data_IF_922749990947
#
_entry.id   IF_922749990947
#
_cell.length_a   1.000
_cell.length_b   1.000
_cell.length_c   1.000
_cell.angle_alpha   90.00
_cell.angle_beta   90.00
_cell.angle_gamma   90.00
#
_symmetry.space_group_name_H-M   'P 1'
#
loop_
_entity.id
_entity.type
_entity.pdbx_description
1 polymer ?
#
# COMPACT_ATOMS: atom_id res chain seq x y z
N UNK A 1 -20.94 1.83 24.30
CA UNK A 1 -19.88 2.16 22.79
C UNK A 1 -20.25 0.46 22.59
N UNK A 2 -20.40 0.46 21.00
CA UNK A 2 -21.21 -0.78 20.46
C UNK A 2 -19.90 -1.75 19.93
N UNK A 3 -20.38 -2.78 19.54
CA UNK A 3 -19.59 -4.09 20.36
C UNK A 3 -18.93 -4.16 18.31
N UNK A 4 -19.53 -3.62 17.05
CA UNK A 4 -18.78 -3.61 16.12
C UNK A 4 -18.22 -2.31 16.55
N UNK A 5 -17.61 -1.61 17.20
CA UNK A 5 -16.76 -0.66 17.44
C UNK A 5 -15.42 -1.00 18.16
N UNK A 6 -15.78 -1.98 18.44
CA UNK A 6 -14.50 -3.04 19.44
C UNK A 6 -14.04 -3.50 18.38
N UNK A 7 -14.76 -4.26 17.29
CA UNK A 7 -14.06 -5.14 16.42
C UNK A 7 -13.28 -4.21 15.30
N UNK A 8 -13.69 -3.43 14.94
CA UNK A 8 -13.13 -2.59 13.92
C UNK A 8 -11.54 -2.14 14.56
N UNK A 9 -11.87 -1.38 15.69
CA UNK A 9 -10.53 -1.12 16.32
C UNK A 9 -9.68 -2.14 16.36
N UNK A 10 -10.04 -3.58 17.05
CA UNK A 10 -9.15 -4.61 17.28
C UNK A 10 -8.47 -5.08 16.08
N UNK A 11 -9.21 -4.97 14.51
CA UNK A 11 -8.93 -5.54 13.27
C UNK A 11 -7.67 -4.34 13.10
N UNK A 12 -7.80 -3.32 13.10
CA UNK A 12 -7.00 -1.83 12.59
C UNK A 12 -5.70 -1.67 13.39
N UNK A 13 -6.08 -2.06 14.92
CA UNK A 13 -4.52 -2.29 15.69
C UNK A 13 -3.90 -3.68 14.94
N UNK A 14 -4.50 -5.02 14.49
CA UNK A 14 -3.87 -6.18 14.24
C UNK A 14 -3.14 -5.36 12.78
N UNK A 15 -3.59 -4.77 12.17
CA UNK A 15 -2.86 -4.59 10.95
C UNK A 15 -1.60 -3.63 10.90
N UNK A 16 -1.34 -2.52 11.69
CA UNK A 16 -0.82 -2.26 12.35
C UNK A 16 0.22 -2.65 12.47
N UNK A 17 0.23 -3.59 13.62
CA UNK A 17 1.23 -4.97 14.11
C UNK A 17 1.78 -5.14 13.25
N UNK A 18 0.57 -5.95 12.02
CA UNK A 18 1.90 -6.60 11.39
C UNK A 18 2.34 -6.01 10.12
N UNK A 19 1.98 -4.48 10.11
CA UNK A 19 2.75 -3.55 9.46
C UNK A 19 4.36 -3.99 10.41
N UNK A 20 4.26 -3.29 11.16
CA UNK A 20 5.62 -3.21 12.36
C UNK A 20 6.44 -5.03 12.05
N UNK A 21 6.03 -5.70 12.04
CA UNK A 21 6.22 -7.14 12.37
C UNK A 21 7.12 -7.41 10.66
N UNK A 22 5.87 -6.82 9.72
CA UNK A 22 6.78 -7.06 8.51
C UNK A 22 7.89 -6.13 8.18
N UNK A 23 8.11 -5.32 8.40
CA UNK A 23 9.00 -3.82 8.49
C UNK A 23 10.37 -4.71 9.45
N UNK A 24 9.82 -5.86 10.15
CA UNK A 24 11.19 -6.06 11.07
C UNK A 24 11.54 -7.34 10.59
N UNK A 25 11.02 -8.18 9.83
CA UNK A 25 11.73 -9.21 8.94
C UNK A 25 12.72 -9.07 7.97
N UNK A 26 13.52 -10.14 7.44
CA UNK A 26 14.64 -9.87 6.83
C UNK A 26 14.07 -10.57 5.36
N UNK A 27 15.08 -10.18 4.32
CA UNK A 27 14.26 -10.11 3.08
C UNK A 27 13.71 -11.72 2.50
N UNK A 28 13.99 -12.75 2.91
CA UNK A 28 13.38 -14.13 3.19
C UNK A 28 11.66 -14.10 4.10
N UNK A 29 11.56 -13.59 5.02
CA UNK A 29 10.57 -13.25 5.88
C UNK A 29 9.37 -12.64 5.10
N UNK A 30 9.73 -11.29 4.49
CA UNK A 30 9.35 -10.18 3.64
C UNK A 30 8.75 -10.78 2.40
N UNK A 31 9.54 -11.81 1.55
CA UNK A 31 9.07 -12.35 0.26
C UNK A 31 7.93 -13.11 1.11
N UNK A 32 8.23 -14.02 1.99
CA UNK A 32 7.38 -14.98 2.54
C UNK A 32 5.76 -14.54 2.68
N UNK A 33 5.72 -13.41 3.29
CA UNK A 33 4.99 -12.35 3.72
C UNK A 33 3.96 -12.07 2.38
N UNK A 34 4.73 -11.54 1.35
CA UNK A 34 3.97 -10.74 0.18
C UNK A 34 3.57 -12.23 -0.58
N UNK A 35 4.16 -13.09 -0.46
CA UNK A 35 3.83 -14.54 -1.56
C UNK A 35 2.44 -14.86 -0.81
N UNK A 36 2.17 -15.04 0.48
CA UNK A 36 1.29 -15.00 0.78
C UNK A 36 -0.23 -14.29 0.41
N UNK A 37 0.22 -12.78 0.74
CA UNK A 37 -0.70 -11.82 0.37
C UNK A 37 -1.23 -12.07 -1.51
N UNK A 38 -0.47 -11.96 -2.20
CA UNK A 38 -0.35 -12.69 -3.19
C UNK A 38 -1.51 -13.58 -3.87
N UNK A 39 -0.64 -14.55 -2.85
CA UNK A 39 -1.79 -16.24 -2.80
C UNK A 39 -3.15 -15.99 -2.81
N UNK A 40 -3.46 -15.22 -1.51
CA UNK A 40 -4.65 -14.85 -1.07
C UNK A 40 -5.49 -13.52 -1.77
N UNK A 41 -5.20 -12.62 -2.44
CA UNK A 41 -5.98 -11.54 -3.66
C UNK A 41 -6.18 -12.76 -4.80
N UNK A 42 -5.22 -13.28 -5.57
CA UNK A 42 -5.30 -14.44 -6.58
C UNK A 42 -7.00 -15.49 -6.01
N UNK A 43 -6.81 -15.88 -5.21
CA UNK A 43 -8.12 -17.10 -4.96
C UNK A 43 -9.13 -16.07 -4.28
N UNK A 44 -9.26 -14.79 -3.45
CA UNK A 44 -10.13 -14.33 -2.88
C UNK A 44 -11.00 -13.62 -3.89
N UNK A 45 -10.76 -13.22 -5.70
CA UNK A 45 -11.36 -12.70 -6.31
C UNK A 45 -12.88 -13.00 -6.81
N UNK A 46 -13.21 -14.07 -6.02
CA UNK A 46 -15.05 -14.45 -6.11
C UNK A 46 -15.73 -14.67 -5.09
N UNK A 47 -15.15 -14.26 -3.87
CA UNK A 47 -15.24 -13.98 -2.51
C UNK A 47 -15.78 -12.74 -2.06
N UNK A 48 -16.86 -13.53 -1.55
CA UNK A 48 -18.07 -11.43 -0.84
C UNK A 48 -16.42 -10.98 0.14
N UNK A 49 -15.75 -11.90 0.70
CA UNK A 49 -14.78 -10.95 1.75
C UNK A 49 -13.89 -9.96 0.88
N UNK A 50 -13.37 -10.25 -0.55
CA UNK A 50 -12.84 -9.90 -0.77
C UNK A 50 -12.17 -8.55 -0.94
N UNK A 51 -13.38 -7.77 -1.04
CA UNK A 51 -12.68 -6.38 -1.29
C UNK A 51 -12.37 -6.30 1.01
N UNK A 52 -12.48 -6.44 1.62
CA UNK A 52 -12.19 -6.02 2.78
C UNK A 52 -10.86 -6.62 3.01
N UNK A 53 -10.29 -7.94 2.45
CA UNK A 53 -9.81 -8.55 2.09
C UNK A 53 -8.42 -7.30 1.51
N UNK A 54 -8.71 -6.87 0.26
CA UNK A 54 -7.95 -5.68 -0.16
C UNK A 54 -7.43 -4.21 0.45
N UNK A 55 -8.51 -4.02 1.37
CA UNK A 55 -8.44 -3.20 2.43
C UNK A 55 -7.41 -3.30 3.15
N UNK A 56 -7.46 -4.84 3.86
CA UNK A 56 -6.45 -4.89 5.16
C UNK A 56 -4.87 -4.77 4.44
N UNK A 57 -5.06 -5.53 3.18
CA UNK A 57 -3.61 -5.84 2.53
C UNK A 57 -3.14 -4.58 2.17
N UNK A 58 -3.88 -3.06 1.96
CA UNK A 58 -3.23 -1.87 1.45
C UNK A 58 -2.87 -1.18 2.86
N UNK A 59 -3.66 -1.43 3.79
CA UNK A 59 -3.32 -0.63 5.20
C UNK A 59 -1.99 -1.45 6.22
N UNK A 60 -2.10 -2.74 5.84
CA UNK A 60 -0.85 -3.70 6.33
C UNK A 60 0.25 -3.08 5.67
N UNK A 61 0.19 -2.84 4.12
CA UNK A 61 1.38 -2.78 3.48
C UNK A 61 1.89 -1.21 3.87
N UNK A 62 0.84 -0.63 3.59
CA UNK A 62 1.21 0.86 3.87
C UNK A 62 1.68 1.14 5.39
N UNK A 63 1.40 0.62 6.41
CA UNK A 63 1.93 0.66 7.10
C UNK A 63 3.65 -0.34 7.66
N UNK A 64 3.49 -1.24 7.03
CA UNK A 64 5.13 -1.69 6.58
C UNK A 64 5.61 -0.98 5.84
N UNK A 65 5.65 -0.58 4.68
CA UNK A 65 6.55 0.21 4.04
C UNK A 65 6.34 1.70 4.99
N UNK A 66 5.74 2.78 5.74
CA UNK A 66 6.00 3.45 6.57
C UNK A 66 7.15 3.49 7.84
N UNK A 67 7.01 1.92 8.13
CA UNK A 67 7.82 1.69 9.24
C UNK A 67 9.14 1.29 8.70
N UNK A 68 9.37 0.84 7.61
CA UNK A 68 10.31 0.74 6.66
C UNK A 68 11.26 1.84 6.88
N UNK A 69 10.74 2.88 6.18
CA UNK A 69 10.89 4.76 5.50
C UNK A 69 11.78 4.96 7.36
N UNK A 70 11.09 4.87 8.35
CA UNK A 70 11.26 5.36 9.59
C UNK A 70 12.93 4.26 10.39
N UNK A 71 12.61 3.50 9.69
CA UNK A 71 13.53 2.39 10.46
C UNK A 71 14.62 1.83 9.55
N UNK A 72 14.78 1.77 8.49
CA UNK A 72 15.90 1.51 7.33
C UNK A 72 16.58 2.61 6.15
N UNK A 73 17.89 3.11 6.44
CA UNK A 73 18.19 4.25 5.45
C UNK A 73 18.74 3.20 4.04
N UNK A 74 18.61 2.06 3.90
CA UNK A 74 19.10 1.59 3.21
C UNK A 74 17.57 0.48 2.03
N UNK A 75 18.03 0.91 0.75
CA UNK A 75 16.72 0.76 -0.31
C UNK A 75 16.96 -0.82 -0.40
N UNK A 76 15.52 -1.05 -0.16
CA UNK A 76 14.90 -2.46 -0.11
C UNK A 76 15.49 -3.58 -1.15
N UNK A 77 15.22 -4.85 -1.44
CA UNK A 77 16.03 -5.72 -1.94
C UNK A 77 14.93 -5.30 -3.26
N UNK A 78 15.62 -5.67 -4.97
CA UNK A 78 14.56 -5.53 -6.07
C UNK A 78 13.57 -6.49 -6.29
N UNK A 79 13.45 -7.82 -5.45
CA UNK A 79 12.67 -8.58 -5.62
C UNK A 79 11.53 -8.55 -4.59
N UNK A 80 11.80 -7.95 -3.25
CA UNK A 80 11.14 -7.56 -2.79
C UNK A 80 9.88 -6.20 -2.94
N UNK A 81 10.77 -5.06 -3.83
CA UNK A 81 10.06 -4.10 -4.30
C UNK A 81 9.28 -4.44 -5.84
N UNK A 82 9.65 -5.48 -6.49
CA UNK A 82 9.14 -5.81 -7.99
C UNK A 82 7.35 -7.09 -6.70
N UNK A 83 7.91 -7.44 -6.26
CA UNK A 83 6.56 -8.14 -5.64
C UNK A 83 5.58 -7.58 -4.96
N UNK A 84 5.86 -6.35 -4.19
CA UNK A 84 5.32 -5.41 -3.71
C UNK A 84 4.35 -4.60 -4.67
N UNK A 85 5.76 -4.17 -5.63
CA UNK A 85 4.91 -3.37 -7.30
C UNK A 85 3.89 -4.07 -7.41
N UNK A 86 4.13 -5.55 -7.89
CA UNK A 86 3.02 -6.86 -8.26
C UNK A 86 1.83 -6.57 -7.99
N UNK A 87 1.52 -6.56 -6.45
CA UNK A 87 0.49 -6.47 -5.62
C UNK A 87 -0.61 -6.03 -5.89
N UNK A 88 0.09 -4.60 -5.87
CA UNK A 88 -0.50 -3.06 -6.01
C UNK A 88 -0.96 -2.41 -7.34
N UNK A 89 -0.16 -3.25 -8.15
CA UNK A 89 -0.84 -3.02 -9.58
C UNK A 89 -1.86 -4.11 -10.15
N UNK A 90 -1.57 -5.25 -9.12
CA UNK A 90 -2.82 -6.20 -9.52
C UNK A 90 -3.87 -5.46 -8.85
N UNK A 91 -4.14 -5.09 -7.85
CA UNK A 91 -5.56 -4.21 -7.04
C UNK A 91 -5.54 -3.10 -7.80
N UNK A 92 -4.61 -2.16 -8.77
CA UNK A 92 -5.38 -1.18 -9.59
C UNK A 92 -5.97 -1.76 -10.36
N UNK A 93 -5.37 -3.07 -11.44
CA UNK A 93 -6.25 -3.53 -12.25
C UNK A 93 -6.80 -4.06 -11.82
N UNK A 94 -7.65 -4.31 -10.70
CA UNK A 94 -9.35 -4.67 -10.58
C UNK A 94 -10.31 -3.78 -10.52
N UNK A 95 -11.31 -3.99 -11.59
CA UNK A 95 -12.10 -2.86 -12.03
C UNK A 95 -13.01 -2.49 -11.16
N UNK A 96 -13.52 -3.43 -9.81
CA UNK A 96 -14.18 -3.04 -8.75
C UNK A 96 -13.91 -2.53 -7.64
N UNK A 97 -12.23 -2.16 -7.52
CA UNK A 97 -11.72 -1.45 -6.32
C UNK A 97 -12.86 -0.20 -6.22
N UNK A 98 -12.89 -0.10 -4.90
CA UNK A 98 -13.36 1.66 -4.21
C UNK A 98 -12.40 2.70 -4.10
N UNK A 99 -12.71 4.02 -4.14
CA UNK A 99 -12.18 4.84 -4.39
C UNK A 99 -10.74 5.12 -2.72
N UNK A 100 -10.91 4.58 -2.06
CA UNK A 100 -10.29 3.93 -0.74
C UNK A 100 -8.92 3.29 -0.98
N UNK A 101 -9.58 2.26 -1.81
CA UNK A 101 -7.94 1.18 -2.18
C UNK A 101 -7.63 1.48 -3.31
N UNK A 102 -8.11 2.41 -4.12
CA UNK A 102 -7.06 2.88 -5.27
C UNK A 102 -6.62 4.08 -4.99
N UNK A 103 -6.65 4.86 -3.80
CA UNK A 103 -5.88 5.93 -3.09
C UNK A 103 -4.33 4.99 -2.50
N UNK A 104 -5.28 3.92 -1.54
CA UNK A 104 -4.19 3.66 -0.45
C UNK A 104 -3.31 2.65 -1.84
N UNK A 105 -3.14 1.92 -2.68
CA UNK A 105 -2.38 1.35 -3.58
C UNK A 105 -1.69 2.67 -4.59
N UNK A 106 -1.93 3.33 -5.25
CA UNK A 106 -1.62 4.53 -5.52
C UNK A 106 -0.27 5.12 -4.59
N UNK A 107 -0.66 5.53 -3.61
CA UNK A 107 0.31 5.57 -2.16
C UNK A 107 1.10 4.41 -2.03
N UNK A 108 0.86 3.56 -2.22
CA UNK A 108 1.85 2.08 -1.28
C UNK A 108 3.05 2.09 -2.46
N UNK A 109 2.78 2.71 -4.17
CA UNK A 109 3.60 2.59 -5.40
C UNK A 109 4.57 3.42 -5.03
N UNK A 110 4.04 4.86 -4.32
CA UNK A 110 4.57 6.29 -3.99
C UNK A 110 5.70 5.81 -3.09
N UNK A 111 5.21 5.01 -1.73
CA UNK A 111 6.30 4.30 -0.72
C UNK A 111 7.47 3.46 -1.07
N UNK A 112 6.83 3.02 -2.30
CA UNK A 112 7.51 1.76 -2.75
C UNK A 112 9.08 2.16 -3.71
N UNK A 113 9.01 3.44 -4.68
CA UNK A 113 9.67 4.11 -4.75
C UNK A 113 10.44 4.79 -3.90
N UNK A 114 10.34 5.28 -2.66
CA UNK A 114 10.81 5.69 -1.52
C UNK A 114 11.94 4.87 -1.08
N UNK A 115 11.58 3.41 -0.92
CA UNK A 115 12.09 2.22 -0.21
C UNK A 115 12.93 1.68 -1.21
N UNK A 116 13.12 2.06 -3.23
CA UNK A 116 13.71 2.13 -3.85
C UNK A 116 15.16 2.56 -4.24
N UNK A 117 16.06 1.78 -5.12
CA UNK A 117 16.74 2.74 -5.66
C UNK A 117 16.93 4.10 -6.42
N UNK A 118 17.57 5.26 -7.03
CA UNK A 118 16.93 5.92 -7.45
C UNK A 118 16.60 5.29 -9.64
N UNK A 119 17.09 3.89 -9.52
CA UNK A 119 16.73 3.74 -10.85
C UNK A 119 15.16 3.51 -10.45
N UNK A 120 15.17 2.68 -9.75
CA UNK A 120 14.01 2.16 -9.16
C UNK A 120 12.86 3.49 -8.80
N UNK A 121 13.19 4.52 -8.61
CA UNK A 121 12.25 5.88 -8.30
C UNK A 121 12.01 6.51 -9.34
N UNK A 122 13.02 6.57 -10.72
CA UNK A 122 13.07 7.38 -11.88
C UNK A 122 12.24 6.17 -12.91
N UNK A 123 12.17 4.72 -12.56
CA UNK A 123 11.28 4.03 -13.16
C UNK A 123 9.79 4.55 -13.20
N UNK A 124 9.64 4.45 -11.42
CA UNK A 124 8.23 4.91 -10.55
C UNK A 124 7.60 5.77 -11.23
N UNK A 125 8.35 6.89 -10.95
CA UNK A 125 8.28 7.95 -11.66
C UNK A 125 7.89 8.25 -13.22
N UNK A 126 8.06 7.71 -13.97
CA UNK A 126 8.09 7.51 -15.01
C UNK A 126 6.53 6.58 -15.41
N UNK A 127 6.23 5.64 -14.72
CA UNK A 127 5.17 4.40 -14.67
C UNK A 127 4.06 5.36 -14.53
N UNK A 128 4.14 6.01 -13.44
CA UNK A 128 3.08 7.01 -13.26
C UNK A 128 2.78 8.35 -13.27
N UNK A 129 3.59 9.16 -13.85
CA UNK A 129 3.00 10.02 -14.71
C UNK A 129 2.29 9.53 -16.44
N UNK A 130 3.28 8.49 -16.64
CA UNK A 130 2.73 7.82 -18.04
C UNK A 130 0.74 7.16 -17.90
N UNK A 131 0.14 6.89 -16.63
CA UNK A 131 -1.10 6.59 -15.81
C UNK A 131 -1.91 8.12 -15.89
N UNK A 132 -1.12 8.82 -15.60
CA UNK A 132 -1.53 10.33 -15.08
C UNK A 132 -2.39 10.69 -16.63
N UNK A 133 -1.31 10.75 -17.69
CA UNK A 133 -1.65 11.16 -19.02
C UNK A 133 -2.77 10.73 -19.72
N UNK A 134 -3.12 9.47 -19.22
CA UNK A 134 -4.26 8.20 -19.87
C UNK A 134 -5.19 8.90 -18.53
N UNK A 135 -5.17 9.36 -17.36
CA UNK A 135 -6.58 8.91 -16.82
C UNK A 135 -7.60 9.71 -17.05
N UNK A 136 -8.77 9.37 -17.36
CA UNK A 136 -10.09 10.26 -17.61
C UNK A 136 -10.64 10.65 -16.25
N UNK A 137 -10.48 9.73 -14.92
CA UNK A 137 -11.15 9.88 -13.95
C UNK A 137 -10.19 10.71 -12.76
N UNK A 138 -11.06 11.64 -12.42
CA UNK A 138 -10.66 12.76 -11.50
C UNK A 138 -10.17 12.12 -9.96
N UNK A 139 -10.74 10.77 -9.56
CA UNK A 139 -10.07 10.19 -8.50
C UNK A 139 -9.08 9.22 -8.53
N UNK A 140 -9.00 8.78 -9.86
CA UNK A 140 -7.36 8.34 -10.07
C UNK A 140 -6.94 9.11 -10.84
N UNK A 141 -6.75 10.23 -11.18
CA UNK A 141 -5.88 11.33 -11.75
C UNK A 141 -5.35 11.54 -9.96
N UNK A 142 -6.14 12.34 -9.34
CA UNK A 142 -5.72 12.29 -8.12
C UNK A 142 -4.91 11.46 -6.92
N UNK A 143 -5.41 9.82 -7.06
CA UNK A 143 -4.56 9.17 -6.89
C UNK A 143 -3.05 8.93 -6.92
N UNK A 144 -2.86 9.05 -8.66
CA UNK A 144 -1.36 8.86 -8.85
C UNK A 144 -1.11 10.44 -8.86
N UNK A 145 -1.71 11.17 -8.63
CA UNK A 145 -0.90 12.49 -8.05
C UNK A 145 -0.51 12.71 -6.72
N UNK A 146 -0.76 12.06 -5.91
CA UNK A 146 -0.91 11.54 -4.55
C UNK A 146 0.52 10.96 -4.78
N UNK A 147 0.90 9.61 -5.38
CA UNK A 147 1.51 8.67 -5.97
C UNK A 147 2.95 9.75 -5.73
N UNK A 148 2.58 10.28 -6.72
CA UNK A 148 3.95 11.14 -7.32
C UNK A 148 4.67 12.24 -6.33
N UNK A 149 3.31 12.95 -5.73
CA UNK A 149 3.87 13.35 -4.33
C UNK A 149 4.44 12.70 -3.31
N UNK A 150 4.06 12.06 -3.20
CA UNK A 150 4.81 10.78 -2.02
C UNK A 150 6.55 10.53 -2.30
N UNK A 151 6.36 10.38 -3.48
CA UNK A 151 8.07 10.43 -4.27
C UNK A 151 8.98 11.83 -3.58
N UNK A 152 8.15 12.99 -4.32
CA UNK A 152 8.83 14.20 -4.16
C UNK A 152 8.58 14.62 -2.70
N UNK A 153 8.19 14.19 -1.75
CA UNK A 153 8.41 15.24 -0.41
C UNK A 153 9.34 13.84 0.42
N UNK A 154 10.07 14.13 0.86
CA UNK A 154 11.03 13.72 2.07
C UNK A 154 10.57 14.85 3.15
N UNK A 155 9.44 14.42 4.56
CA UNK A 155 9.12 15.11 5.68
C UNK A 155 8.13 13.85 6.36
N UNK A 156 8.51 14.23 7.63
CA UNK A 156 8.08 13.71 8.76
C UNK A 156 6.31 12.99 8.86
N UNK A 157 6.33 11.65 9.43
CA UNK A 157 5.44 10.96 9.45
C UNK A 157 4.24 11.16 10.26
N UNK A 158 4.30 11.71 11.64
CA UNK A 158 3.80 11.98 12.34
C UNK A 158 2.09 12.74 12.17
N UNK A 159 1.61 12.78 10.83
CA UNK A 159 0.99 13.50 10.22
C UNK A 159 -0.77 12.26 9.83
N UNK A 160 -0.07 11.00 9.25
CA UNK A 160 -0.87 10.16 8.35
C UNK A 160 -1.43 9.11 9.37
N UNK A 161 -1.34 9.11 10.12
CA UNK A 161 -2.25 8.22 10.77
C UNK A 161 -3.24 8.58 11.20
N UNK A 162 -3.84 9.75 11.24
CA UNK A 162 -5.27 10.33 10.58
C UNK A 162 -6.14 9.58 9.21
N UNK A 163 -5.38 9.90 8.73
CA UNK A 163 -6.10 9.57 7.42
C UNK A 163 -6.03 8.10 7.36
N UNK A 164 -5.59 7.36 8.01
CA UNK A 164 -5.34 5.92 7.83
C UNK A 164 -6.73 5.47 8.46
N UNK A 165 -7.21 6.35 9.40
CA UNK A 165 -8.67 6.13 9.95
C UNK A 165 -9.89 6.19 9.17
N UNK A 166 -9.60 7.84 8.16
CA UNK A 166 -11.04 8.21 7.21
C UNK A 166 -10.99 6.57 6.67
N UNK A 167 -9.72 6.08 5.92
CA UNK A 167 -9.76 4.79 5.47
C UNK A 167 -10.98 3.26 5.52
N UNK A 168 -11.05 3.63 7.13
CA UNK A 168 -11.98 2.67 7.85
C UNK A 168 -13.66 2.60 8.54
N UNK A 169 -13.55 4.28 7.97
CA UNK A 169 -14.69 4.89 8.09
C UNK A 169 -15.94 4.95 7.18
N UNK A 170 -15.28 4.57 6.16
CA UNK A 170 -16.51 4.52 4.58
C UNK A 170 -16.52 3.26 4.78
#
# INVERSE_FOLDING_TARGET
>A
MKPEMISKTLVNQMLLCFGVIFAAQDSSGMLALLGIIEQRLKAGKKQSWHAASVTNICVGLLTGFKALLSLRPQPLGPEILGSAQAIFQSILAEGDICASQRRASSEGLGLLARLGNDIFTARMTRLLLGDLSGATDSNYAGSIAMALGCIHRRRDLELEILNLCELAEE
#
